data_IF_047492816604
#
_entry.id   IF_047492816604
#
_cell.length_a   1.000
_cell.length_b   1.000
_cell.length_c   1.000
_cell.angle_alpha   90.00
_cell.angle_beta   90.00
_cell.angle_gamma   90.00
#
_symmetry.space_group_name_H-M   'P 1'
#
loop_
_entity.id
_entity.type
_entity.pdbx_description
1 polymer ?
#
# COMPACT_ATOMS: atom_id res chain seq x y z
N UNK A 1 8.21 8.25 6.66
CA UNK A 1 7.58 8.52 5.13
C UNK A 1 7.42 7.40 4.54
N UNK A 2 6.87 5.82 4.77
CA UNK A 2 6.82 4.75 4.62
C UNK A 2 6.05 4.21 5.68
N UNK A 3 5.00 3.94 5.73
CA UNK A 3 4.05 3.16 6.84
C UNK A 3 3.08 2.34 5.47
N UNK A 4 2.34 1.03 6.03
CA UNK A 4 0.74 0.47 5.80
C UNK A 4 0.09 0.30 7.25
N UNK A 5 -1.12 0.07 6.67
CA UNK A 5 -2.01 -0.50 7.50
C UNK A 5 -2.43 -1.86 7.27
N UNK A 6 -3.22 -2.60 8.38
CA UNK A 6 -3.48 -3.69 8.28
C UNK A 6 -4.77 -3.90 7.30
N UNK A 7 -5.68 -2.81 7.53
CA UNK A 7 -6.90 -2.42 6.81
C UNK A 7 -6.58 -2.84 5.33
N UNK A 8 -5.78 -1.98 4.77
CA UNK A 8 -5.39 -2.33 3.59
C UNK A 8 -4.23 -3.40 2.77
N UNK A 9 -3.10 -3.86 3.47
CA UNK A 9 -2.30 -4.74 3.90
C UNK A 9 -2.92 -5.81 5.16
N UNK A 10 -3.76 -6.43 4.86
CA UNK A 10 -4.26 -7.70 5.88
C UNK A 10 -3.10 -8.95 6.06
N UNK A 11 -2.19 -9.20 5.01
CA UNK A 11 -1.20 -9.99 5.48
C UNK A 11 -0.30 -10.17 6.49
N UNK A 12 0.21 -8.58 6.25
CA UNK A 12 1.42 -8.38 7.38
C UNK A 12 1.07 -7.25 8.25
N UNK A 13 0.33 -6.26 7.92
CA UNK A 13 -0.06 -5.37 9.06
C UNK A 13 -1.24 -5.52 9.54
N UNK A 14 -1.50 -5.02 11.01
CA UNK A 14 -2.61 -5.18 12.06
C UNK A 14 -3.62 -4.35 12.16
N UNK A 15 -3.40 -3.34 12.14
CA UNK A 15 -3.64 -2.13 12.67
C UNK A 15 -4.45 -1.08 11.79
N UNK A 16 -5.89 -0.80 12.24
CA UNK A 16 -6.58 0.86 10.86
C UNK A 16 -5.71 1.43 10.76
N UNK A 17 -6.03 2.20 9.33
CA UNK A 17 -5.04 3.35 8.63
C UNK A 17 -5.10 4.64 9.88
N UNK A 18 -6.94 4.79 10.15
CA UNK A 18 -6.44 6.26 11.42
C UNK A 18 -5.87 5.81 12.52
N UNK A 19 -5.76 4.16 13.41
CA UNK A 19 -5.25 3.94 14.34
C UNK A 19 -4.00 4.53 14.71
N UNK A 20 -2.87 3.94 13.23
CA UNK A 20 -1.51 4.04 13.12
C UNK A 20 -1.35 6.03 13.41
N UNK A 21 -2.32 6.75 12.38
CA UNK A 21 -2.19 8.03 12.20
C UNK A 21 -2.23 8.84 13.54
N UNK A 22 -3.49 8.50 14.10
CA UNK A 22 -3.57 8.43 15.72
C UNK A 22 -2.59 8.86 16.65
N UNK A 23 -1.71 7.15 16.40
CA UNK A 23 -0.32 6.86 17.03
C UNK A 23 1.09 7.95 16.87
N UNK A 24 1.29 8.22 15.53
CA UNK A 24 1.84 9.11 15.44
C UNK A 24 1.79 10.47 15.55
N UNK A 25 0.28 10.69 15.42
CA UNK A 25 0.17 12.38 16.56
C UNK A 25 0.96 12.09 17.90
N UNK A 26 0.09 11.09 18.50
CA UNK A 26 0.18 10.83 19.84
C UNK A 26 2.18 11.14 20.15
N UNK A 27 3.19 10.20 19.41
CA UNK A 27 4.38 10.75 19.47
C UNK A 27 5.34 11.84 19.23
N UNK A 28 3.94 12.92 18.62
CA UNK A 28 4.29 14.05 18.15
C UNK A 28 4.80 14.32 16.45
N UNK A 29 4.53 13.54 15.79
CA UNK A 29 4.79 13.65 14.15
C UNK A 29 4.36 14.94 13.53
N UNK A 30 4.76 15.35 12.55
CA UNK A 30 4.42 16.35 12.06
C UNK A 30 4.64 15.97 10.59
N UNK A 31 5.12 15.20 9.68
CA UNK A 31 4.26 14.58 8.78
C UNK A 31 4.35 12.83 8.52
N UNK A 32 3.47 12.53 8.16
CA UNK A 32 3.45 11.23 8.00
C UNK A 32 3.39 10.96 6.35
N UNK A 33 4.25 9.37 5.49
CA UNK A 33 3.62 9.33 4.60
C UNK A 33 3.09 7.72 4.53
N UNK A 34 1.62 7.66 3.88
CA UNK A 34 0.85 6.73 3.96
C UNK A 34 1.52 5.89 2.20
N UNK A 35 1.49 4.91 2.62
CA UNK A 35 2.24 4.11 1.35
C UNK A 35 1.95 2.46 1.06
N UNK A 36 0.31 2.15 1.25
CA UNK A 36 0.11 0.57 0.88
C UNK A 36 0.56 0.41 -0.45
N UNK A 37 0.71 -1.21 -0.50
CA UNK A 37 1.35 -2.02 -1.42
C UNK A 37 0.29 -1.66 -2.83
N UNK A 38 0.75 -1.46 -3.89
CA UNK A 38 0.35 -0.89 -5.37
C UNK A 38 -0.40 -2.55 -5.32
N UNK A 39 -1.44 -2.43 -6.36
CA UNK A 39 -2.41 -3.59 -7.05
C UNK A 39 -1.83 -4.43 -7.86
N UNK A 40 -1.66 -6.21 -7.78
CA UNK A 40 -1.07 -6.70 -8.57
C UNK A 40 -2.14 -6.96 -10.02
N UNK A 41 -1.91 -7.29 -10.95
CA UNK A 41 -2.46 -7.53 -11.87
C UNK A 41 -3.03 -9.12 -12.32
N UNK A 42 -2.04 -10.24 -11.65
CA UNK A 42 -1.63 -11.38 -12.75
C UNK A 42 -1.49 -12.44 -11.31
N UNK A 43 -2.12 -13.60 -11.70
CA UNK A 43 -2.47 -14.70 -10.40
C UNK A 43 -0.94 -14.86 -9.91
N UNK A 44 0.03 -15.06 -11.03
CA UNK A 44 1.38 -15.46 -10.61
C UNK A 44 2.41 -14.46 -10.19
N UNK A 45 1.58 -12.92 -9.55
CA UNK A 45 2.33 -11.98 -8.80
C UNK A 45 1.78 -11.82 -7.13
N UNK A 46 0.93 -12.86 -7.31
CA UNK A 46 -0.26 -13.29 -5.76
C UNK A 46 1.36 -13.21 -4.74
N UNK A 47 0.79 -12.72 -3.47
CA UNK A 47 1.64 -13.40 -2.61
C UNK A 47 1.14 -14.56 -2.12
N UNK A 48 2.05 -15.51 -1.43
CA UNK A 48 1.27 -17.20 -0.52
C UNK A 48 0.60 -16.77 0.10
N UNK A 49 0.35 -15.85 0.40
CA UNK A 49 -1.20 -15.60 1.71
C UNK A 49 -2.41 -15.41 0.74
N UNK A 50 -2.01 -14.81 -0.25
CA UNK A 50 -3.33 -14.75 -1.74
C UNK A 50 -4.03 -15.34 -2.61
N UNK A 51 -2.69 -16.87 -2.16
CA UNK A 51 -3.06 -18.16 -2.57
C UNK A 51 -4.43 -19.25 -2.93
N UNK A 52 -5.49 -18.45 -0.86
CA UNK A 52 -6.13 -19.39 -0.65
C UNK A 52 -7.53 -19.41 -1.68
N UNK A 53 -7.46 -18.31 -2.16
CA UNK A 53 -8.72 -17.67 -3.34
C UNK A 53 -8.10 -16.44 -4.11
N UNK A 54 -7.42 -17.27 -5.39
CA UNK A 54 -6.35 -16.72 -6.45
C UNK A 54 -7.70 -15.49 -7.18
N UNK A 55 -8.17 -15.85 -7.52
CA UNK A 55 -9.07 -14.92 -8.41
C UNK A 55 -9.91 -14.12 -7.90
N UNK A 56 -10.46 -14.35 -6.53
CA UNK A 56 -10.89 -13.52 -5.57
C UNK A 56 -10.12 -12.04 -4.75
N UNK A 57 -8.91 -12.73 -4.58
CA UNK A 57 -7.94 -11.90 -4.01
C UNK A 57 -7.37 -10.98 -5.01
N UNK A 58 -6.82 -11.25 -5.97
CA UNK A 58 -6.77 -10.34 -7.51
C UNK A 58 -7.62 -9.60 -7.63
N UNK A 59 -9.44 -10.08 -7.82
CA UNK A 59 -10.55 -9.16 -8.20
C UNK A 59 -10.32 -8.10 -7.18
N UNK A 60 -10.06 -8.12 -5.80
CA UNK A 60 -10.36 -7.07 -5.00
C UNK A 60 -9.31 -6.52 -4.58
N UNK A 61 -8.20 -6.13 -5.12
CA UNK A 61 -6.76 -5.68 -5.05
C UNK A 61 -7.29 -4.22 -5.76
N UNK A 62 -7.55 -3.94 -6.89
CA UNK A 62 -7.96 -2.74 -7.39
C UNK A 62 -9.03 -1.92 -6.60
N UNK A 63 -9.96 -2.47 -6.40
CA UNK A 63 -11.38 -1.68 -5.15
C UNK A 63 -10.23 -1.68 -4.15
N UNK A 64 -9.39 -2.31 -3.40
CA UNK A 64 -9.00 -2.28 -2.25
C UNK A 64 -7.83 -0.65 -2.05
N UNK A 65 -7.29 -0.69 -3.26
CA UNK A 65 -6.33 0.67 -3.43
C UNK A 65 -7.47 1.73 -3.50
N UNK A 66 -8.29 1.74 -4.58
CA UNK A 66 -9.03 2.64 -3.92
C UNK A 66 -9.93 3.19 -3.11
N UNK A 67 -10.02 1.99 -1.76
CA UNK A 67 -10.95 2.37 -0.81
C UNK A 67 -9.78 2.74 0.60
N UNK A 68 -8.73 2.82 0.22
CA UNK A 68 -7.16 3.04 0.25
C UNK A 68 -7.25 5.00 0.84
N UNK A 69 -7.47 5.17 -1.04
CA UNK A 69 -7.32 6.19 -1.47
C UNK A 69 -8.34 7.36 -0.52
N UNK A 70 -9.70 6.81 -0.94
CA UNK A 70 -10.38 7.27 -0.09
C UNK A 70 -10.40 7.81 1.39
N UNK A 71 -9.84 6.40 2.16
CA UNK A 71 -9.89 6.90 3.34
C UNK A 71 -8.63 7.42 3.43
N UNK A 72 -7.72 7.59 2.91
CA UNK A 72 -6.36 8.37 3.18
C UNK A 72 -6.42 10.06 2.92
N UNK A 73 -7.25 10.24 1.84
CA UNK A 73 -7.81 11.57 1.80
C UNK A 73 -8.83 12.02 2.97
N UNK A 74 -10.18 11.14 3.95
CA UNK A 74 -10.71 11.38 4.68
C UNK A 74 -9.82 11.78 5.72
N UNK A 75 -8.56 11.30 5.67
CA UNK A 75 -7.86 11.76 7.16
C UNK A 75 -7.20 12.16 7.15
N UNK A 76 -6.55 12.45 5.85
CA UNK A 76 -5.69 13.97 5.52
C UNK A 76 -6.18 15.19 5.40
N UNK A 77 -7.72 15.20 5.34
CA UNK A 77 -8.79 16.40 5.96
C UNK A 77 -9.14 16.61 7.11
N UNK A 78 -9.07 15.44 7.71
CA UNK A 78 -10.07 15.55 9.68
C UNK A 78 -8.55 15.48 10.33
N UNK A 79 -7.48 15.69 9.74
CA UNK A 79 -6.11 15.84 10.94
C UNK A 79 -5.29 16.34 10.74
N UNK A 80 -5.44 17.58 9.34
CA UNK A 80 -4.49 18.90 9.01
C UNK A 80 -4.06 19.48 9.72
N UNK A 81 -4.91 19.95 10.87
CA UNK A 81 -4.78 20.78 12.18
C UNK A 81 -3.71 20.22 12.74
N UNK A 82 -3.14 18.66 12.79
CA UNK A 82 -2.38 18.18 13.73
C UNK A 82 -0.85 17.49 12.98
N UNK A 83 -1.41 16.90 11.95
CA UNK A 83 -0.61 15.86 11.47
C UNK A 83 -0.60 16.46 9.82
N UNK A 84 0.57 16.41 9.15
CA UNK A 84 0.69 16.34 7.22
C UNK A 84 0.74 15.10 7.14
N UNK A 85 -0.19 15.09 6.15
CA UNK A 85 -0.30 13.66 5.48
C UNK A 85 0.13 13.50 3.95
N UNK A 86 0.66 12.49 3.94
CA UNK A 86 1.31 12.83 2.51
C UNK A 86 0.71 11.23 2.04
N UNK A 87 -0.06 10.73 0.53
CA UNK A 87 -0.82 9.84 0.41
C UNK A 87 -0.03 9.75 -1.12
N UNK A 88 0.69 8.06 -0.91
CA UNK A 88 1.51 7.58 -1.73
C UNK A 88 1.39 6.16 -1.58
N UNK A 89 1.97 5.54 -2.69
CA UNK A 89 1.83 3.58 -2.69
C UNK A 89 2.99 3.23 -2.89
N UNK A 90 3.25 2.25 -2.04
CA UNK A 90 4.50 1.52 -2.66
C UNK A 90 4.46 0.40 -4.03
N UNK A 91 5.27 0.66 -4.65
CA UNK A 91 4.96 0.24 -5.93
C UNK A 91 6.01 -0.61 -6.03
N UNK A 92 5.69 -2.19 -6.84
CA UNK A 92 6.46 -3.19 -6.97
C UNK A 92 7.33 -3.19 -8.86
N UNK A 93 8.31 -4.17 -8.63
CA UNK A 93 8.77 -3.63 -10.15
C UNK A 93 9.50 -5.28 -10.64
N UNK A 94 7.88 -6.05 -10.49
CA UNK A 94 8.36 -7.24 -10.97
C UNK A 94 8.86 -7.48 -12.66
N UNK A 95 7.98 -6.39 -13.39
CA UNK A 95 9.00 -6.95 -15.19
C UNK A 95 8.55 -5.82 -15.23
N UNK A 96 8.64 -5.59 -16.91
CA UNK A 96 8.85 -4.08 -17.72
C UNK A 96 7.04 -4.15 -17.76
N UNK A 97 6.59 -4.71 -18.02
CA UNK A 97 5.08 -4.08 -17.74
C UNK A 97 4.17 -3.61 -16.61
N UNK A 98 4.91 -3.51 -16.03
CA UNK A 98 4.41 -2.98 -14.41
C UNK A 98 4.82 -1.23 -14.37
N UNK A 99 5.50 -0.98 -15.56
CA UNK A 99 5.16 0.56 -15.97
C UNK A 99 4.22 1.27 -16.15
N UNK A 100 3.31 0.79 -16.80
CA UNK A 100 2.43 1.23 -17.31
C UNK A 100 1.56 1.26 -16.09
N UNK A 101 0.83 0.51 -15.04
CA UNK A 101 0.22 0.28 -14.05
C UNK A 101 1.03 1.40 -12.80
N UNK A 102 2.44 1.22 -12.86
CA UNK A 102 2.79 2.56 -11.65
C UNK A 102 2.42 3.95 -12.37
N UNK A 103 2.69 4.32 -13.77
CA UNK A 103 1.72 5.24 -13.98
C UNK A 103 0.82 5.41 -14.17
N UNK A 104 -0.02 4.51 -14.27
CA UNK A 104 -1.28 4.67 -14.05
C UNK A 104 -1.63 5.22 -12.88
N UNK A 105 -1.22 4.33 -11.56
CA UNK A 105 -1.51 4.88 -10.28
C UNK A 105 -0.81 6.33 -10.19
N UNK A 106 0.17 6.42 -10.30
CA UNK A 106 0.96 7.25 -9.71
C UNK A 106 0.30 8.97 -10.48
N UNK A 107 -0.47 8.67 -11.72
CA UNK A 107 -1.75 9.92 -12.48
C UNK A 107 -2.41 10.62 -11.45
N UNK A 108 -3.25 9.35 -10.41
CA UNK A 108 -4.59 9.84 -9.29
C UNK A 108 -3.67 11.32 -8.46
N UNK A 109 -5.04 11.85 -8.86
CA UNK A 109 -4.64 13.53 -8.28
C UNK A 109 -4.38 13.02 -6.40
N UNK A 110 -4.67 12.32 -5.60
CA UNK A 110 -4.51 11.63 -4.40
C UNK A 110 -3.14 11.39 -4.53
N UNK A 111 -2.30 11.28 -4.94
CA UNK A 111 -1.46 10.73 -4.98
C UNK A 111 -0.09 12.01 -4.79
N UNK A 112 0.90 11.99 -3.95
CA UNK A 112 1.67 13.01 -3.92
C UNK A 112 3.31 12.03 -4.21
N UNK A 113 3.36 10.62 -4.37
CA UNK A 113 4.47 10.56 -4.43
C UNK A 113 4.17 9.00 -4.30
N UNK A 114 5.11 8.01 -4.96
CA UNK A 114 5.65 6.31 -4.73
C UNK A 114 6.80 5.95 -4.42
N UNK A 115 6.59 4.76 -3.81
CA UNK A 115 8.04 4.26 -3.59
C UNK A 115 8.24 3.29 -4.62
N UNK A 116 9.53 3.33 -4.99
CA UNK A 116 9.59 1.73 -5.65
C UNK A 116 10.67 0.88 -4.58
N UNK A 117 9.95 -0.40 -4.68
CA UNK A 117 10.34 -1.37 -3.97
C UNK A 117 10.72 -2.70 -4.97
N UNK A 118 11.83 -2.89 -4.94
CA UNK A 118 11.70 -4.63 -5.25
C UNK A 118 11.75 -5.47 -4.00
N UNK A 119 11.27 -6.39 -4.01
CA UNK A 119 10.52 -7.59 -3.09
C UNK A 119 10.92 -8.81 -3.84
N UNK A 120 11.54 -8.76 -5.55
CA UNK A 120 11.44 -9.92 -6.15
C UNK A 120 12.76 -9.97 -6.58
N UNK A 121 13.81 -11.10 -6.57
CA UNK A 121 14.46 -10.85 -7.55
C UNK A 121 15.04 -12.38 -8.27
N UNK A 122 14.54 -12.30 -9.40
CA UNK A 122 13.95 -13.75 -10.31
C UNK A 122 12.85 -14.28 -10.12
N UNK A 123 11.76 -13.45 -9.59
CA UNK A 123 10.55 -14.17 -9.42
C UNK A 123 10.34 -14.35 -7.41
N UNK A 124 11.58 -14.67 -7.26
CA UNK A 124 11.80 -14.79 -6.24
C UNK A 124 11.54 -13.88 -4.82
N UNK A 125 10.59 -13.94 -3.97
CA UNK A 125 10.40 -12.55 -2.64
C UNK A 125 11.08 -12.89 -1.65
N UNK A 126 11.78 -11.94 -1.65
CA UNK A 126 13.44 -11.64 -0.86
C UNK A 126 13.39 -11.13 0.78
N UNK A 127 11.85 -10.87 1.19
CA UNK A 127 11.73 -10.14 2.17
C UNK A 127 10.44 -11.40 2.32
N UNK A 128 10.09 -12.00 2.44
CA UNK A 128 8.64 -13.16 2.95
C UNK A 128 9.59 -14.41 3.56
N UNK A 129 9.40 -14.69 4.72
CA UNK A 129 10.11 -15.42 5.25
C UNK A 129 9.01 -16.61 5.29
N UNK A 130 8.75 -17.86 5.03
CA UNK A 130 8.34 -18.77 4.94
C UNK A 130 8.17 -19.84 6.75
N UNK A 131 9.38 -19.75 7.08
CA UNK A 131 9.79 -20.74 8.60
C UNK A 131 9.72 -19.63 9.43
N UNK A 132 8.66 -18.46 10.01
CA UNK A 132 8.92 -17.78 11.65
C UNK A 132 7.46 -18.21 11.92
#
# INVERSE_FOLDING_TARGET
>A
MHSHSGQFCPGHAKDQLEAIVKHAIGLGYKTMGLTEHMPRTALEDLYPEELDDPEGSLAALMPRHEAYLREAQRLQTLYAPQISLLIGFEGEWLRPGYEALINELAAHPAIDYFIGSLHHVNGVPIDYDKEC
#
